data_IF_482394364036
#
_entry.id   IF_482394364036
#
_cell.length_a   1.000
_cell.length_b   1.000
_cell.length_c   1.000
_cell.angle_alpha   90.00
_cell.angle_beta   90.00
_cell.angle_gamma   90.00
#
_symmetry.space_group_name_H-M   'P 1'
#
loop_
_entity.id
_entity.type
_entity.pdbx_description
1 polymer ?
#
# COMPACT_ATOMS: atom_id res chain seq x y z
N UNK A 1 21.56 8.51 38.36
CA UNK A 1 19.77 8.85 38.44
C UNK A 1 19.61 9.57 37.12
N UNK A 2 19.98 8.81 35.89
CA UNK A 2 19.88 9.68 34.53
C UNK A 2 19.87 8.62 33.27
N UNK A 3 19.59 7.46 33.76
CA UNK A 3 19.51 6.15 33.37
C UNK A 3 18.45 6.37 32.67
N UNK A 4 17.21 6.26 33.47
CA UNK A 4 15.93 5.70 33.40
C UNK A 4 14.82 6.89 32.29
N UNK A 5 15.21 7.87 32.37
CA UNK A 5 14.95 8.84 31.41
C UNK A 5 14.50 8.89 29.74
N UNK A 6 15.33 8.07 29.19
CA UNK A 6 16.18 7.47 28.33
C UNK A 6 15.07 6.53 27.68
N UNK A 7 15.08 5.54 28.41
CA UNK A 7 14.14 4.30 28.16
C UNK A 7 12.21 4.48 28.50
N UNK A 8 11.78 5.17 28.48
CA UNK A 8 10.72 5.19 28.47
C UNK A 8 10.04 6.11 27.25
N UNK A 9 10.91 6.50 26.84
CA UNK A 9 10.49 7.13 25.16
C UNK A 9 10.78 5.97 24.28
N UNK A 10 11.07 4.92 24.12
CA UNK A 10 11.23 4.21 23.15
C UNK A 10 10.24 2.92 23.17
N UNK A 11 9.35 2.76 24.35
CA UNK A 11 8.43 1.47 24.60
C UNK A 11 6.91 2.12 24.51
N UNK A 12 7.18 2.90 23.64
CA UNK A 12 5.93 3.35 22.65
C UNK A 12 5.47 2.36 22.82
N UNK A 13 4.55 1.19 22.95
CA UNK A 13 3.33 0.10 22.32
C UNK A 13 2.63 0.97 21.13
N UNK A 14 3.17 0.01 19.74
CA UNK A 14 2.81 0.72 18.68
C UNK A 14 0.38 -0.05 18.52
N UNK A 15 0.61 1.21 19.41
CA UNK A 15 -1.38 0.66 19.61
C UNK A 15 -1.48 1.61 17.74
N UNK A 16 -2.91 1.15 18.12
CA UNK A 16 -4.24 1.56 16.85
C UNK A 16 -4.23 3.08 16.10
N UNK A 17 -4.07 3.92 17.47
CA UNK A 17 -3.72 5.41 17.21
C UNK A 17 -2.44 4.91 16.38
N UNK A 18 -1.58 4.86 16.71
CA UNK A 18 -0.10 5.18 15.76
C UNK A 18 -0.40 4.33 14.21
N UNK A 19 -0.73 3.56 14.28
CA UNK A 19 -1.12 2.76 12.78
C UNK A 19 -2.15 3.65 11.79
N UNK A 20 -3.07 3.98 12.08
CA UNK A 20 -3.88 5.09 11.84
C UNK A 20 -3.21 6.82 11.51
N UNK A 21 -2.57 7.05 12.66
CA UNK A 21 -1.42 8.23 12.24
C UNK A 21 -0.32 7.88 10.84
N UNK A 22 0.16 6.71 11.05
CA UNK A 22 0.52 6.05 9.73
C UNK A 22 -0.23 6.46 8.46
N UNK A 23 -1.45 5.72 8.41
CA UNK A 23 -2.33 5.67 7.42
C UNK A 23 -2.32 6.86 7.49
N UNK A 24 -2.77 8.08 7.58
CA UNK A 24 -3.28 9.47 7.30
C UNK A 24 -1.87 10.53 6.93
N UNK A 25 -0.84 9.69 7.58
CA UNK A 25 0.63 10.84 7.23
C UNK A 25 1.11 9.98 5.75
N UNK A 26 0.32 8.81 4.68
CA UNK A 26 0.59 8.34 3.95
C UNK A 26 -0.61 8.34 2.99
N UNK A 27 -1.57 8.66 3.16
CA UNK A 27 -2.32 9.42 2.21
C UNK A 27 -2.42 10.71 1.91
N UNK A 28 -1.71 12.11 2.77
CA UNK A 28 -1.62 13.44 2.28
C UNK A 28 -0.50 12.94 1.96
N UNK A 29 1.04 12.76 2.05
CA UNK A 29 1.89 12.62 1.16
C UNK A 29 2.00 11.82 -0.02
N UNK A 30 1.24 10.71 -0.56
CA UNK A 30 1.75 10.31 -1.58
C UNK A 30 0.21 10.14 -2.38
N UNK A 31 0.40 10.45 -3.68
CA UNK A 31 -0.77 10.83 -4.93
C UNK A 31 -0.95 9.19 -5.07
N UNK A 32 0.32 8.53 -5.27
CA UNK A 32 -0.11 7.13 -5.81
C UNK A 32 -0.69 6.32 -4.85
N UNK A 33 -0.45 6.09 -3.46
CA UNK A 33 -1.24 5.74 -2.26
C UNK A 33 -3.15 6.27 -2.49
N UNK A 34 -3.31 7.25 -2.65
CA UNK A 34 -4.68 7.94 -2.95
C UNK A 34 -5.19 7.41 -4.14
N UNK A 35 -4.47 6.88 -5.14
CA UNK A 35 -4.91 6.41 -6.82
C UNK A 35 -5.05 5.06 -6.32
N UNK A 36 -4.42 3.95 -5.48
CA UNK A 36 -4.47 2.78 -5.48
C UNK A 36 -5.70 2.43 -4.86
N UNK A 37 -6.06 3.69 -3.69
CA UNK A 37 -7.60 3.32 -3.14
C UNK A 37 -8.39 3.81 -3.72
N UNK A 38 -7.82 4.86 -4.85
CA UNK A 38 -9.62 5.35 -5.57
C UNK A 38 -10.15 3.77 -6.69
N UNK A 39 -8.95 3.28 -7.42
CA UNK A 39 -8.83 1.65 -8.05
C UNK A 39 -9.66 0.90 -7.17
N UNK A 40 -8.87 0.92 -5.66
CA UNK A 40 -9.35 -0.23 -4.89
C UNK A 40 -11.22 0.35 -4.92
N UNK A 41 -11.59 1.19 -4.57
CA UNK A 41 -12.73 1.29 -4.42
C UNK A 41 -14.23 1.36 -5.44
N UNK A 42 -13.15 1.64 -6.74
CA UNK A 42 -13.60 1.02 -8.19
C UNK A 42 -14.11 0.14 -7.92
N UNK A 43 -13.14 -0.84 -7.77
CA UNK A 43 -13.08 -2.49 -8.02
C UNK A 43 -13.60 -2.90 -6.99
N UNK A 44 -14.19 -2.80 -5.66
CA UNK A 44 -14.97 -3.35 -4.73
C UNK A 44 -16.36 -2.53 -5.34
N UNK A 45 -16.87 -1.50 -5.89
CA UNK A 45 -17.91 -1.78 -6.27
C UNK A 45 -18.26 -1.82 -7.38
N UNK A 46 -17.26 -2.63 -8.62
CA UNK A 46 -17.73 -3.50 -8.91
C UNK A 46 -18.22 -4.97 -8.98
N UNK A 47 -17.49 -5.14 -8.07
CA UNK A 47 -16.88 -6.55 -6.90
C UNK A 47 -18.94 -6.84 -6.82
N UNK A 48 -19.32 -5.74 -6.16
CA UNK A 48 -20.31 -5.90 -6.13
C UNK A 48 -21.84 -5.88 -6.78
N UNK A 49 -21.44 -4.90 -8.13
CA UNK A 49 -22.48 -4.95 -9.10
C UNK A 49 -22.35 -6.05 -10.12
N UNK A 50 -20.97 -6.96 -10.02
CA UNK A 50 -20.99 -7.57 -10.87
C UNK A 50 -21.40 -9.43 -9.76
N UNK A 51 -21.34 -9.21 -8.77
CA UNK A 51 -21.98 -10.30 -8.22
C UNK A 51 -20.58 -11.49 -8.42
N UNK A 52 -19.35 -11.15 -7.52
CA UNK A 52 -18.26 -12.36 -7.65
C UNK A 52 -18.84 -13.14 -6.50
N UNK A 53 -18.20 -13.86 -6.80
CA UNK A 53 -18.56 -15.14 -5.72
C UNK A 53 -17.30 -14.64 -4.32
N UNK A 54 -17.78 -15.74 -3.35
CA UNK A 54 -16.53 -15.23 -2.21
C UNK A 54 -15.41 -15.30 -2.47
N UNK A 55 -14.94 -16.61 -3.09
CA UNK A 55 -13.66 -17.21 -3.84
C UNK A 55 -12.83 -15.68 -3.93
N UNK A 56 -13.68 -15.04 -5.25
CA UNK A 56 -13.24 -13.96 -6.03
C UNK A 56 -13.19 -12.97 -4.78
N UNK A 57 -13.73 -12.22 -4.23
CA UNK A 57 -13.75 -11.58 -3.29
C UNK A 57 -12.68 -11.65 -1.68
N UNK A 58 -12.45 -12.71 -1.27
CA UNK A 58 -10.85 -13.31 -0.84
C UNK A 58 -9.94 -12.33 -1.83
N UNK A 59 -9.83 -13.13 -3.04
CA UNK A 59 -8.52 -12.72 -3.34
C UNK A 59 -8.90 -11.36 -4.08
N UNK A 60 -9.71 -10.45 -3.75
CA UNK A 60 -9.78 -8.85 -4.60
C UNK A 60 -9.04 -7.91 -3.29
N UNK A 61 -10.26 -8.39 -2.44
CA UNK A 61 -9.17 -7.78 -0.99
C UNK A 61 -8.25 -8.48 -0.31
N UNK A 62 -7.71 -9.43 -0.56
CA UNK A 62 -6.28 -9.74 -0.24
C UNK A 62 -5.01 -8.89 -1.26
N UNK A 63 -5.32 -8.90 -2.68
CA UNK A 63 -4.06 -7.92 -3.08
C UNK A 63 -4.48 -6.61 -3.32
N UNK A 64 -6.28 -6.00 -2.90
CA UNK A 64 -6.02 -4.25 -2.25
C UNK A 64 -5.01 -3.94 -0.96
N UNK A 65 -5.36 -5.11 -0.28
CA UNK A 65 -4.63 -5.04 0.96
C UNK A 65 -2.90 -5.51 0.62
N UNK A 66 -2.73 -6.02 -0.26
CA UNK A 66 -0.81 -5.89 -0.32
C UNK A 66 -0.47 -4.79 -1.26
N UNK A 67 -1.01 -4.63 -1.87
CA UNK A 67 -0.81 -3.33 -2.84
C UNK A 67 -0.71 -1.71 -1.78
N UNK A 68 -2.05 -2.12 -0.80
CA UNK A 68 -2.17 -0.77 -0.01
C UNK A 68 -0.76 -0.93 0.92
N UNK A 69 0.08 -1.94 1.65
CA UNK A 69 0.55 -2.24 2.27
C UNK A 69 1.97 -1.75 1.63
N UNK A 70 2.34 -2.28 0.67
CA UNK A 70 3.64 -2.56 -0.28
C UNK A 70 3.82 -0.99 -0.85
N UNK A 71 3.10 -0.32 -0.61
CA UNK A 71 2.64 1.17 -0.81
C UNK A 71 3.54 1.87 0.12
N UNK A 72 2.42 1.70 0.99
CA UNK A 72 2.83 2.14 2.68
C UNK A 72 4.12 1.86 2.76
N UNK A 73 4.87 0.77 2.73
CA UNK A 73 6.20 0.21 3.25
C UNK A 73 7.50 1.55 2.19
N UNK A 74 7.12 1.28 0.36
CA UNK A 74 7.65 1.87 -0.01
C UNK A 74 7.79 3.69 0.37
N UNK A 75 6.78 4.07 0.98
CA UNK A 75 6.96 5.38 1.70
C UNK A 75 7.65 5.68 2.58
N UNK A 76 7.41 4.44 3.30
CA UNK A 76 8.24 4.37 4.96
C UNK A 76 9.82 4.57 4.63
N UNK A 77 10.02 3.84 3.54
CA UNK A 77 11.71 3.67 3.24
C UNK A 77 12.10 5.00 2.99
N UNK A 78 11.41 5.85 1.20
CA UNK A 78 11.66 7.04 0.91
C UNK A 78 12.17 7.82 2.43
N UNK A 79 11.00 7.67 2.88
CA UNK A 79 11.35 9.13 3.56
C UNK A 79 11.87 8.49 4.97
N UNK A 80 12.53 7.54 5.16
CA UNK A 80 13.52 7.16 5.76
C UNK A 80 14.85 7.39 5.39
N UNK A 81 15.10 7.04 3.64
CA UNK A 81 15.83 7.18 3.25
C UNK A 81 16.51 8.90 2.97
N UNK A 82 15.44 10.09 2.60
CA UNK A 82 15.62 11.32 2.83
C UNK A 82 16.11 11.93 4.08
N UNK A 83 15.30 11.61 5.22
CA UNK A 83 16.04 11.62 6.57
C UNK A 83 17.64 11.12 7.16
N UNK A 84 17.96 9.88 6.23
CA UNK A 84 19.28 9.76 6.52
C UNK A 84 20.29 10.31 5.57
N UNK A 85 20.16 10.62 4.05
CA UNK A 85 20.45 10.92 3.91
C UNK A 85 20.14 12.04 2.25
N UNK A 86 19.93 13.51 3.15
CA UNK A 86 19.45 14.29 2.32
C UNK A 86 19.87 15.01 1.11
N UNK A 87 21.84 14.24 1.38
CA UNK A 87 22.12 14.98 -0.20
C UNK A 87 22.25 13.76 -1.08
N UNK A 88 22.23 13.37 -2.61
CA UNK A 88 21.13 12.71 -3.71
C UNK A 88 22.47 11.84 -3.72
N UNK A 89 22.43 10.64 -2.69
CA UNK A 89 23.46 9.59 -3.35
C UNK A 89 23.16 8.71 -4.63
N UNK A 90 24.00 8.02 -4.99
CA UNK A 90 23.03 7.42 -5.79
C UNK A 90 22.91 6.34 -5.64
N UNK A 91 23.50 5.48 -4.45
CA UNK A 91 22.68 4.49 -3.57
C UNK A 91 21.25 4.49 -3.38
N UNK A 92 20.85 5.29 -2.98
CA UNK A 92 19.37 6.17 -2.36
C UNK A 92 18.69 6.03 -3.61
N UNK A 93 18.90 6.60 -4.82
CA UNK A 93 18.40 6.64 -5.48
C UNK A 93 17.73 4.88 -6.19
N UNK A 94 18.81 4.03 -6.11
CA UNK A 94 18.35 2.61 -6.75
C UNK A 94 17.93 1.98 -5.50
N UNK A 95 17.69 2.44 -4.47
CA UNK A 95 16.75 1.66 -3.64
C UNK A 95 15.48 2.08 -3.64
N UNK A 96 14.88 3.51 -3.97
CA UNK A 96 13.87 4.01 -3.93
C UNK A 96 13.40 3.05 -5.57
N UNK A 97 14.68 3.39 -6.54
CA UNK A 97 13.90 2.68 -8.06
C UNK A 97 13.53 1.28 -7.40
N UNK A 98 13.84 0.41 -6.69
CA UNK A 98 13.82 -1.12 -6.00
C UNK A 98 12.03 -1.11 -5.56
N UNK A 99 12.10 -0.52 -4.55
CA UNK A 99 10.79 -0.14 -3.56
C UNK A 99 9.27 0.39 -4.42
N UNK A 100 9.60 1.02 -5.23
CA UNK A 100 8.98 1.72 -6.47
C UNK A 100 8.57 0.03 -7.33
N UNK A 101 9.89 -0.44 -7.48
CA UNK A 101 9.59 -1.45 -8.49
C UNK A 101 8.47 -2.40 -8.05
N UNK A 102 8.81 -2.87 -6.88
CA UNK A 102 8.12 -3.55 -6.32
C UNK A 102 6.65 -3.83 -5.82
N UNK A 103 6.43 -2.29 -6.06
CA UNK A 103 4.90 -1.88 -5.95
C UNK A 103 4.59 -2.26 -7.54
N UNK A 104 4.96 -1.84 -8.18
CA UNK A 104 4.43 -1.79 -9.87
C UNK A 104 4.62 -3.64 -10.56
N UNK A 105 5.25 -4.29 -9.67
CA UNK A 105 5.29 -5.58 -10.08
C UNK A 105 4.08 -6.21 -9.22
N UNK A 106 3.59 -5.66 -8.33
CA UNK A 106 2.22 -6.14 -7.66
C UNK A 106 1.12 -5.58 -8.21
N UNK A 107 1.37 -4.34 -8.59
CA UNK A 107 -0.04 -3.50 -9.06
C UNK A 107 -0.33 -4.66 -10.51
N UNK A 108 0.48 -4.60 -11.33
CA UNK A 108 0.61 -5.47 -12.55
C UNK A 108 0.30 -6.83 -12.24
N UNK A 109 0.82 -7.68 -11.29
CA UNK A 109 -0.45 -8.99 -10.97
C UNK A 109 -1.45 -9.11 -10.07
N UNK A 110 -2.04 -7.63 -9.64
CA UNK A 110 -2.86 -7.20 -9.56
C UNK A 110 -4.54 -6.86 -10.86
N UNK A 111 -3.40 -6.16 -11.16
CA UNK A 111 -4.56 -5.95 -13.01
C UNK A 111 -4.94 -7.61 -13.83
N UNK A 112 -4.06 -8.50 -13.50
CA UNK A 112 -4.11 -9.61 -14.29
C UNK A 112 -5.42 -10.49 -13.26
N UNK A 113 -5.09 -10.38 -11.90
CA UNK A 113 -6.20 -11.00 -11.91
C UNK A 113 -8.03 -10.09 -11.20
N UNK A 114 -7.55 -8.93 -11.10
CA UNK A 114 -8.54 -8.32 -11.60
C UNK A 114 -9.07 -8.70 -13.57
N UNK A 115 -8.80 -8.66 -14.52
CA UNK A 115 -8.88 -9.02 -15.16
C UNK A 115 -9.78 -10.11 -15.49
N UNK A 116 -9.02 -11.62 -14.78
CA UNK A 116 -9.36 -12.24 -14.60
C UNK A 116 -10.64 -12.70 -14.01
N UNK A 117 -11.14 -12.16 -12.77
CA UNK A 117 -12.38 -11.94 -11.97
C UNK A 117 -13.63 -11.07 -13.23
N UNK A 118 -12.78 -10.29 -13.24
CA UNK A 118 -14.07 -9.42 -13.80
C UNK A 118 -14.19 -9.40 -15.37
N UNK A 119 -13.78 -9.92 -16.19
CA UNK A 119 -13.96 -9.63 -17.39
C UNK A 119 -14.52 -10.76 -17.65
N UNK A 120 -14.95 -11.84 -17.53
CA UNK A 120 -15.86 -13.56 -17.81
C UNK A 120 -17.22 -12.29 -17.24
N UNK A 121 -17.73 -11.54 -16.23
CA UNK A 121 -18.46 -11.00 -15.87
C UNK A 121 -18.94 -9.83 -16.78
N UNK A 122 -17.98 -9.46 -16.86
CA UNK A 122 -18.62 -7.90 -18.04
C UNK A 122 -18.87 -8.81 -19.17
N UNK A 123 -18.18 -9.66 -20.09
CA UNK A 123 -18.92 -10.26 -20.84
C UNK A 123 -19.72 -11.26 -20.97
N UNK A 124 -20.83 -11.76 -19.78
CA UNK A 124 -21.52 -11.95 -19.58
C UNK A 124 -22.83 -11.15 -19.26
N UNK A 125 -22.49 -10.00 -19.40
CA UNK A 125 -23.77 -9.07 -19.69
C UNK A 125 -24.30 -8.53 -21.04
N UNK A 126 -23.56 -8.87 -21.94
CA UNK A 126 -24.30 -8.70 -23.41
C UNK A 126 -24.11 -10.03 -24.17
#
# INVERSE_FOLDING_TARGET
>A
MSSDYKDRKYKRMVGFSFALNGLKEVYKSERNFRIHLLIAAFVLIAGFLLSISALEWIVVTLVISIILSLEMVNTGIEKLLDHLAPEHHQAVGTVKDITAGAVLVASIGSAIIGIVIFLPKILSLF
#
